data_IF_115666169954
#
_entry.id   IF_115666169954
#
_cell.length_a   1.000
_cell.length_b   1.000
_cell.length_c   1.000
_cell.angle_alpha   90.00
_cell.angle_beta   90.00
_cell.angle_gamma   90.00
#
_symmetry.space_group_name_H-M   'P 1'
#
loop_
_entity.id
_entity.type
_entity.pdbx_description
1 polymer ?
#
# COMPACT_ATOMS: atom_id res chain seq x y z
N UNK A 1 0.21 -4.39 -10.45
CA UNK A 1 1.06 -5.62 -9.64
C UNK A 1 1.61 -6.67 -10.46
N UNK A 2 2.27 -6.48 -11.70
CA UNK A 2 2.39 -7.37 -12.93
C UNK A 2 3.98 -8.40 -13.04
N UNK A 3 4.49 -7.97 -12.13
CA UNK A 3 5.45 -8.98 -11.69
C UNK A 3 5.18 -10.37 -11.22
N UNK A 4 5.85 -11.47 -12.26
CA UNK A 4 5.94 -12.35 -11.30
C UNK A 4 6.49 -12.68 -10.08
N UNK A 5 7.37 -12.29 -10.06
CA UNK A 5 8.52 -12.23 -8.48
C UNK A 5 7.91 -11.74 -7.73
N UNK A 6 7.83 -12.41 -6.42
CA UNK A 6 7.10 -12.02 -5.19
C UNK A 6 8.07 -11.39 -4.57
N UNK A 7 9.25 -11.12 -4.99
CA UNK A 7 10.68 -10.92 -4.30
C UNK A 7 10.62 -9.07 -5.24
N UNK A 8 10.46 -9.19 -6.27
CA UNK A 8 10.52 -7.57 -6.94
C UNK A 8 9.00 -6.94 -5.94
N UNK A 9 8.17 -7.39 -5.97
CA UNK A 9 6.50 -6.46 -5.54
C UNK A 9 7.03 -6.73 -3.90
N UNK A 10 7.32 -7.70 -3.26
CA UNK A 10 7.90 -6.92 -2.19
C UNK A 10 8.94 -5.41 -1.94
N UNK A 11 9.91 -6.01 -2.35
CA UNK A 11 11.22 -4.56 -2.56
C UNK A 11 9.94 -2.87 -3.20
N UNK A 12 9.66 -3.18 -3.96
CA UNK A 12 8.20 -2.17 -4.54
C UNK A 12 8.20 -1.90 -3.60
N UNK A 13 7.33 -2.70 -2.42
CA UNK A 13 6.08 -2.48 -1.63
C UNK A 13 7.38 -1.67 -0.28
N UNK A 14 8.35 -2.28 -0.09
CA UNK A 14 9.18 -1.70 1.04
C UNK A 14 9.69 -0.36 0.70
N UNK A 15 9.80 -0.29 -0.92
CA UNK A 15 10.75 1.40 -0.82
C UNK A 15 9.26 2.43 -1.10
N UNK A 16 8.45 1.68 -1.10
CA UNK A 16 7.26 2.85 -1.69
C UNK A 16 7.05 4.06 -1.35
N UNK A 17 7.27 4.09 -0.15
CA UNK A 17 7.21 5.87 0.48
C UNK A 17 8.48 6.75 0.05
N UNK A 18 9.65 6.17 0.11
CA UNK A 18 10.78 6.75 -0.58
C UNK A 18 10.59 7.32 -2.02
N UNK A 19 9.64 6.24 -2.86
CA UNK A 19 9.04 6.30 -4.47
C UNK A 19 8.00 7.52 -4.47
N UNK A 20 7.20 7.48 -3.61
CA UNK A 20 6.01 8.47 -3.37
C UNK A 20 6.68 9.69 -3.02
N UNK A 21 8.34 9.99 -2.19
CA UNK A 21 8.73 11.52 -2.07
C UNK A 21 9.33 11.51 -3.57
N UNK A 22 9.53 11.29 -3.99
CA UNK A 22 10.52 11.26 -5.52
C UNK A 22 9.78 11.38 -7.12
N UNK A 23 8.52 10.98 -6.81
CA UNK A 23 7.43 11.42 -7.89
C UNK A 23 6.30 12.48 -7.69
N UNK A 24 6.30 12.77 -6.47
CA UNK A 24 5.18 14.11 -6.47
C UNK A 24 3.82 13.79 -6.17
N UNK A 25 3.22 14.57 -6.06
CA UNK A 25 1.70 14.35 -5.46
C UNK A 25 0.50 13.93 -6.19
N UNK A 26 0.96 14.23 -8.26
CA UNK A 26 0.57 13.66 -9.34
C UNK A 26 0.06 12.53 -9.33
N UNK A 27 1.51 12.43 -9.51
CA UNK A 27 2.03 10.60 -9.73
C UNK A 27 1.56 9.77 -8.40
N UNK A 28 1.38 10.13 -7.24
CA UNK A 28 1.43 10.18 -6.07
C UNK A 28 -0.39 9.61 -6.56
N UNK A 29 -1.20 10.43 -6.70
CA UNK A 29 -2.67 10.22 -6.92
C UNK A 29 -3.10 8.92 -7.82
N UNK A 30 -2.24 9.64 -9.32
CA UNK A 30 -2.56 8.96 -10.31
C UNK A 30 -2.06 7.57 -10.10
N UNK A 31 -1.02 7.27 -9.81
CA UNK A 31 -0.30 6.15 -10.21
C UNK A 31 -0.19 4.95 -8.73
N UNK A 32 0.85 5.96 -7.90
CA UNK A 32 1.01 5.04 -6.53
C UNK A 32 0.00 4.79 -5.55
N UNK A 33 -1.45 5.55 -5.57
CA UNK A 33 -2.26 4.97 -4.95
C UNK A 33 -2.78 3.82 -5.29
N UNK A 34 -3.14 3.56 -6.74
CA UNK A 34 -3.66 2.25 -7.13
C UNK A 34 -2.72 1.43 -7.30
N UNK A 35 -1.17 1.17 -7.07
CA UNK A 35 -0.36 0.71 -7.01
C UNK A 35 -0.21 -0.19 -5.44
N UNK A 36 -0.61 1.38 -4.29
CA UNK A 36 -0.77 0.49 -2.67
C UNK A 36 -1.56 -0.44 -2.52
N UNK A 37 -2.77 0.00 -2.76
CA UNK A 37 -4.42 -0.59 -2.94
C UNK A 37 -3.78 -2.27 -3.20
N UNK A 38 -3.17 -2.40 -4.92
CA UNK A 38 -2.91 -3.67 -5.41
C UNK A 38 -1.34 -4.23 -4.40
N UNK A 39 -1.27 -3.57 -4.07
CA UNK A 39 0.08 -4.03 -3.10
C UNK A 39 -0.81 -4.87 -1.60
N UNK A 40 -1.51 -4.15 -0.83
CA UNK A 40 -2.02 -4.04 0.32
C UNK A 40 -3.24 -5.97 -0.24
N UNK A 41 -3.27 -6.26 -1.30
CA UNK A 41 -4.34 -7.03 -1.85
C UNK A 41 -3.77 -8.26 -2.58
N UNK A 42 -1.80 -8.21 -2.44
CA UNK A 42 -1.09 -9.25 -3.14
C UNK A 42 -1.31 -10.28 -2.64
N UNK A 43 -1.64 -11.34 -3.58
CA UNK A 43 -1.62 -13.06 -3.38
C UNK A 43 -0.44 -13.46 -2.36
N UNK A 44 1.05 -12.70 -1.77
CA UNK A 44 1.98 -12.90 -1.25
C UNK A 44 1.93 -12.18 0.23
N UNK A 45 1.54 -12.79 1.60
CA UNK A 45 1.10 -12.38 2.49
C UNK A 45 2.86 -11.68 3.26
N UNK A 46 4.12 -11.71 2.56
CA UNK A 46 5.34 -11.02 2.89
C UNK A 46 4.65 -9.80 2.02
N UNK A 47 4.75 -9.71 1.06
CA UNK A 47 4.24 -8.58 0.29
C UNK A 47 3.22 -7.66 1.18
N UNK A 48 1.99 -8.06 1.29
CA UNK A 48 0.84 -7.84 2.29
C UNK A 48 1.45 -6.99 3.24
N UNK A 49 2.12 -7.75 4.10
CA UNK A 49 2.58 -7.32 5.30
C UNK A 49 3.97 -6.60 5.17
N UNK A 50 4.68 -6.25 4.20
CA UNK A 50 6.06 -4.94 4.09
C UNK A 50 4.95 -3.84 3.18
N UNK A 51 3.81 -3.86 2.70
CA UNK A 51 2.66 -2.95 2.16
C UNK A 51 2.06 -2.38 3.30
N UNK A 52 1.53 -2.92 4.46
CA UNK A 52 0.96 -2.85 5.48
C UNK A 52 2.11 -2.13 6.93
N UNK A 53 3.21 -2.39 6.23
CA UNK A 53 4.11 -1.74 7.43
C UNK A 53 4.20 -0.17 6.86
N UNK A 54 4.07 -0.01 5.57
CA UNK A 54 4.36 1.60 5.06
C UNK A 54 2.65 2.17 5.49
N UNK A 55 1.67 2.08 5.88
CA UNK A 55 0.74 2.84 6.06
C UNK A 55 0.47 3.67 6.18
N UNK A 56 0.64 3.55 7.64
CA UNK A 56 1.14 5.44 8.43
C UNK A 56 1.53 6.30 7.43
N UNK A 57 2.98 6.16 6.58
CA UNK A 57 3.87 6.90 6.61
C UNK A 57 3.56 7.35 5.13
N UNK A 58 2.56 6.00 4.62
CA UNK A 58 2.34 6.51 3.48
C UNK A 58 1.00 7.41 3.19
N UNK A 59 0.19 7.41 4.03
CA UNK A 59 -1.11 8.22 3.89
C UNK A 59 -0.61 9.54 4.89
N UNK A 60 0.70 9.95 5.39
CA UNK A 60 0.80 11.07 6.55
C UNK A 60 0.92 11.73 4.95
N UNK A 61 1.84 11.04 3.95
CA UNK A 61 2.37 11.40 2.93
C UNK A 61 1.47 12.27 1.56
N UNK A 62 0.51 11.96 1.46
CA UNK A 62 -0.89 12.25 0.46
C UNK A 62 -0.87 13.58 0.75
N UNK A 63 -1.28 14.22 -0.06
CA UNK A 63 -1.86 15.88 -0.30
C UNK A 63 -2.82 16.08 0.27
N UNK A 64 -2.58 16.98 1.27
CA UNK A 64 -3.73 17.29 2.49
C UNK A 64 -4.89 17.62 2.15
N UNK A 65 -4.87 18.13 0.80
CA UNK A 65 -6.40 18.58 0.32
C UNK A 65 -7.02 17.04 -0.42
N UNK A 66 -6.67 16.47 -0.71
CA UNK A 66 -7.14 14.65 -0.91
C UNK A 66 -6.93 13.71 0.06
N UNK A 67 -6.53 13.96 1.07
CA UNK A 67 -5.80 12.67 1.73
C UNK A 67 -6.74 11.96 2.65
N UNK A 68 -7.42 12.76 3.32
CA UNK A 68 -9.00 11.90 3.64
C UNK A 68 -9.77 11.44 2.37
N UNK A 69 -9.99 11.91 1.40
CA UNK A 69 -10.97 11.39 0.71
C UNK A 69 -10.27 10.24 0.23
N UNK A 70 -8.73 10.04 -0.44
CA UNK A 70 -7.82 8.83 -0.67
C UNK A 70 -7.96 7.75 0.08
N UNK A 71 -7.98 7.93 1.21
CA UNK A 71 -7.56 7.19 2.81
C UNK A 71 -9.26 6.58 2.70
N UNK A 72 -10.00 7.11 2.93
CA UNK A 72 -11.79 6.72 3.09
C UNK A 72 -12.06 6.07 1.91
N UNK A 73 -12.03 6.22 0.90
CA UNK A 73 -12.20 5.67 -0.65
C UNK A 73 -11.94 4.37 -1.27
N UNK A 74 -10.21 4.79 -0.50
CA UNK A 74 -9.53 3.92 -1.85
C UNK A 74 -8.46 2.93 -0.82
N UNK A 75 -8.16 3.52 0.25
CA UNK A 75 -7.02 2.51 1.24
C UNK A 75 -8.09 1.92 2.40
N UNK A 76 -8.70 2.58 3.13
CA UNK A 76 -9.87 1.92 4.08
C UNK A 76 -10.39 0.51 3.68
N UNK A 77 -11.14 0.47 2.46
CA UNK A 77 -11.45 -0.82 1.95
C UNK A 77 -10.13 -1.62 2.01
N UNK A 78 -9.25 -1.57 1.47
CA UNK A 78 -8.16 -2.79 1.41
C UNK A 78 -7.92 -3.02 2.67
N UNK A 79 -7.58 -2.33 3.67
CA UNK A 79 -7.76 -2.60 5.51
C UNK A 79 -8.37 -3.21 5.77
N UNK A 80 -9.41 -2.96 5.75
CA UNK A 80 -10.76 -3.35 5.93
C UNK A 80 -10.78 -5.42 5.29
N UNK A 81 -10.40 -5.55 4.10
CA UNK A 81 -10.27 -6.80 3.42
C UNK A 81 -9.39 -7.74 4.51
N UNK A 82 -7.62 -6.67 4.76
CA UNK A 82 -7.22 -7.34 4.88
C UNK A 82 -7.14 -7.98 6.17
N UNK A 83 -7.95 -7.20 7.41
CA UNK A 83 -8.38 -7.62 8.68
C UNK A 83 -9.53 -8.88 8.44
N UNK A 84 -10.10 -9.36 7.63
CA UNK A 84 -11.34 -10.39 7.38
C UNK A 84 -10.31 -11.59 7.22
N UNK A 85 -9.14 -11.73 6.40
CA UNK A 85 -8.25 -12.50 6.03
C UNK A 85 -7.59 -12.65 6.84
N UNK A 86 -7.88 -13.64 7.23
CA UNK A 86 -7.19 -14.35 8.99
C UNK A 86 -6.46 -15.91 7.95
N UNK A 87 -5.27 -15.30 7.28
CA UNK A 87 -4.46 -16.87 7.75
C UNK A 87 -3.72 -15.70 8.92
N UNK A 88 -3.21 -16.84 9.45
CA UNK A 88 -3.09 -16.79 10.64
C UNK A 88 -1.55 -15.84 11.41
N UNK A 89 -0.93 -15.52 10.18
CA UNK A 89 0.60 -14.79 10.86
C UNK A 89 0.62 -13.20 10.54
N UNK A 90 -1.02 -12.59 10.06
CA UNK A 90 -0.60 -11.30 10.15
C UNK A 90 -1.20 -10.46 11.33
N UNK A 91 -1.27 -10.91 12.69
CA UNK A 91 -1.57 -10.33 13.80
C UNK A 91 -0.30 -9.59 14.89
N UNK A 92 0.83 -9.46 13.98
CA UNK A 92 1.83 -9.17 15.02
C UNK A 92 3.04 -7.63 14.71
N UNK A 93 2.21 -7.11 13.66
CA UNK A 93 3.15 -6.08 12.88
C UNK A 93 3.04 -4.80 13.37
#
# INVERSE_FOLDING_TARGET
TEDKSWRVRYVVADKLVELQKAVGSEITKNDLVPAYCSLLKDPEAEVRAAAASKLKDFCNSLPVDTREQIIMSQILPCVKDMVGDMNQHVKSA
#
